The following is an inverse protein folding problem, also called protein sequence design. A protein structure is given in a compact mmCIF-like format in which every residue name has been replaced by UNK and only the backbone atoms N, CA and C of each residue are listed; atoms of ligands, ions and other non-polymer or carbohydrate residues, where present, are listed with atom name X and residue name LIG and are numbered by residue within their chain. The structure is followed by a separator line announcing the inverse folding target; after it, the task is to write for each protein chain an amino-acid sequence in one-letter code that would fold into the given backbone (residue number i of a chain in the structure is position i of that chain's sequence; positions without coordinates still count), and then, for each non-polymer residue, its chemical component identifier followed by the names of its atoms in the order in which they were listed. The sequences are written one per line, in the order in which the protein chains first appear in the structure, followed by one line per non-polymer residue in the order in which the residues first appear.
data_IF_822691767616
#
_entry.id   IF_822691767616
#
_cell.length_a   1.000
_cell.length_b   1.000
_cell.length_c   1.000
_cell.angle_alpha   90.00
_cell.angle_beta   90.00
_cell.angle_gamma   90.00
#
_symmetry.space_group_name_H-M   'P 1'
#
loop_
_entity.id
_entity.type
_entity.pdbx_description
1 polymer ?
#
# COMPACT_ATOMS: atom_id res chain seq x y z
N UNK A 1 -10.25 -12.83 -0.46
CA UNK A 1 -8.17 -13.05 -0.49
C UNK A 1 -8.04 -11.93 0.28
N UNK A 2 -7.18 -12.36 1.67
CA UNK A 2 -7.10 -11.19 2.22
C UNK A 2 -5.36 -11.27 2.35
N UNK A 3 -4.61 -10.23 2.98
CA UNK A 3 -3.65 -10.36 2.87
C UNK A 3 -2.96 -10.81 4.52
N UNK A 4 -2.00 -11.17 4.00
CA UNK A 4 -1.05 -11.08 5.95
C UNK A 4 0.01 -10.88 5.69
N UNK A 5 0.65 -9.95 6.39
CA UNK A 5 2.23 -9.66 6.56
C UNK A 5 2.73 -10.16 8.11
N UNK A 6 3.59 -11.38 7.71
CA UNK A 6 4.70 -11.70 9.37
C UNK A 6 6.16 -10.75 9.12
N UNK A 7 5.87 -10.39 10.29
CA UNK A 7 7.56 -9.94 10.71
C UNK A 7 7.95 -10.75 11.94
N UNK A 8 9.24 -11.43 11.41
CA UNK A 8 10.24 -11.69 13.09
C UNK A 8 11.53 -11.19 12.51
N UNK A 9 12.39 -11.01 14.05
CA UNK A 9 13.75 -10.57 14.05
C UNK A 9 14.33 -11.86 13.53
N UNK A 10 14.16 -13.25 13.58
CA UNK A 10 14.18 -14.26 13.79
C UNK A 10 14.06 -15.11 13.06
N UNK A 11 14.59 -15.43 11.01
CA UNK A 11 14.06 -16.67 10.60
C UNK A 11 13.46 -17.33 10.94
N UNK A 12 13.55 -18.78 12.31
CA UNK A 12 12.77 -19.73 12.59
C UNK A 12 11.57 -19.35 13.37
N UNK A 13 11.64 -18.13 13.75
CA UNK A 13 10.45 -17.95 14.54
C UNK A 13 9.11 -17.46 13.15
N UNK A 14 9.56 -17.31 12.00
CA UNK A 14 9.01 -16.29 10.66
C UNK A 14 8.25 -17.94 9.89
N UNK A 15 9.09 -18.78 10.23
CA UNK A 15 9.07 -20.28 9.58
C UNK A 15 8.01 -21.00 10.09
N UNK A 16 8.24 -20.75 11.78
CA UNK A 16 7.47 -21.63 12.95
C UNK A 16 5.60 -21.34 12.74
N UNK A 17 5.68 -19.95 12.50
CA UNK A 17 4.59 -19.36 12.33
C UNK A 17 3.77 -19.66 11.04
N UNK A 18 4.60 -19.36 9.89
CA UNK A 18 3.66 -19.80 8.82
C UNK A 18 3.89 -21.43 8.02
N UNK A 19 3.98 -21.70 9.50
CA UNK A 19 3.74 -23.36 9.08
C UNK A 19 2.53 -23.96 10.13
N UNK A 20 2.58 -23.50 11.72
CA UNK A 20 1.29 -23.17 11.81
C UNK A 20 0.39 -22.81 11.27
N UNK A 21 0.14 -21.83 10.60
CA UNK A 21 -0.56 -21.34 9.71
C UNK A 21 -1.30 -21.69 8.27
N UNK A 22 -0.27 -22.67 7.61
CA UNK A 22 -0.66 -23.36 6.68
C UNK A 22 -1.37 -24.58 7.19
N UNK A 23 -1.37 -25.05 8.37
CA UNK A 23 -1.87 -26.78 8.93
C UNK A 23 -3.32 -25.91 9.60
N UNK A 24 -3.64 -24.79 9.77
CA UNK A 24 -5.30 -23.84 9.97
C UNK A 24 -5.62 -23.09 8.91
N UNK A 25 -4.85 -22.56 8.02
CA UNK A 25 -5.66 -21.95 6.51
C UNK A 25 -5.16 -22.37 5.72
N UNK A 26 -5.86 -22.48 4.25
CA UNK A 26 -5.65 -22.52 3.16
C UNK A 26 -4.97 -21.15 2.48
N UNK A 27 -3.73 -21.01 2.89
CA UNK A 27 -2.89 -19.80 2.42
C UNK A 27 -1.51 -20.35 1.30
N UNK A 28 -1.23 -19.26 0.37
CA UNK A 28 0.29 -19.25 -0.39
C UNK A 28 0.89 -18.38 0.46
N UNK A 29 2.42 -18.92 0.61
CA UNK A 29 3.56 -17.85 0.71
C UNK A 29 4.06 -17.41 -0.31
N UNK A 30 3.92 -15.88 -0.77
CA UNK A 30 4.28 -14.82 -1.75
C UNK A 30 5.96 -14.74 -1.41
N UNK A 31 6.55 -15.01 -0.71
CA UNK A 31 7.82 -14.74 -0.28
C UNK A 31 8.01 -13.40 0.60
N UNK A 32 9.21 -12.71 -0.16
CA UNK A 32 9.35 -11.48 0.74
C UNK A 32 8.55 -10.31 0.20
N UNK A 33 7.64 -9.60 1.27
CA UNK A 33 7.08 -8.53 1.05
C UNK A 33 7.03 -7.61 0.12
N UNK A 34 6.59 -7.67 -0.95
CA UNK A 34 6.90 -6.20 -2.10
C UNK A 34 5.07 -5.66 -2.63
N UNK A 35 4.23 -6.28 -1.80
CA UNK A 35 3.02 -5.66 -1.97
C UNK A 35 2.20 -5.39 -0.79
N UNK A 36 1.50 -4.70 -0.08
CA UNK A 36 0.62 -4.66 1.17
C UNK A 36 -0.31 -3.94 1.00
N UNK A 37 -1.59 -4.22 0.70
CA UNK A 37 -2.62 -2.70 0.97
C UNK A 37 -2.65 -1.87 -0.29
N UNK A 38 -2.52 -2.23 -1.61
CA UNK A 38 -2.22 -1.89 -2.49
C UNK A 38 -0.85 -0.47 -2.58
N UNK A 39 -0.09 -0.62 -1.19
CA UNK A 39 1.13 -0.25 -1.52
C UNK A 39 2.22 -1.20 -1.99
N UNK A 40 3.03 -0.50 -2.92
CA UNK A 40 4.74 -1.21 -3.20
C UNK A 40 5.19 -0.98 -2.24
N UNK A 41 6.02 -2.15 -1.86
CA UNK A 41 6.99 -2.15 -0.78
C UNK A 41 8.56 -2.64 -1.83
N UNK A 42 9.22 -1.82 -1.43
CA UNK A 42 10.86 -1.96 -2.53
C UNK A 42 11.80 -2.15 -1.26
N UNK A 43 12.41 -3.07 -0.51
CA UNK A 43 13.12 -3.25 0.42
C UNK A 43 14.60 -3.65 -0.40
N UNK A 44 16.02 -2.66 0.40
CA UNK A 44 17.31 -2.66 -0.24
C UNK A 44 17.79 -3.21 1.88
N UNK A 45 18.32 -4.39 1.09
CA UNK A 45 19.02 -4.72 2.75
C UNK A 45 20.66 -4.11 3.13
N UNK A 46 20.64 -3.70 1.83
CA UNK A 46 22.59 -3.14 1.74
C UNK A 46 22.42 -1.79 1.95
N UNK A 47 21.51 -1.44 1.22
CA UNK A 47 21.70 0.07 1.38
C UNK A 47 20.73 0.63 2.93
N UNK A 48 19.92 -0.74 3.33
CA UNK A 48 19.30 -0.85 4.52
C UNK A 48 17.92 0.30 4.42
N UNK A 49 17.29 0.47 3.42
CA UNK A 49 16.24 1.52 2.89
C UNK A 49 14.81 0.49 2.43
N UNK A 50 13.93 1.10 3.25
CA UNK A 50 12.36 0.43 2.88
C UNK A 50 12.05 1.86 2.21
N UNK A 51 11.70 1.93 0.84
CA UNK A 51 10.81 2.62 0.02
C UNK A 51 9.09 2.08 -0.33
N UNK A 52 8.32 3.56 0.16
CA UNK A 52 6.91 2.49 -0.30
C UNK A 52 6.69 3.51 -1.31
N UNK A 53 6.03 2.93 -2.38
CA UNK A 53 5.07 3.53 -3.22
C UNK A 53 3.69 3.34 -3.58
N UNK A 54 2.95 4.67 -3.81
CA UNK A 54 1.74 3.92 -4.48
C UNK A 54 1.20 4.74 -5.63
N UNK A 55 2.62 4.76 -6.25
CA UNK A 55 2.18 4.63 -8.28
C UNK A 55 1.04 4.52 -8.73
N UNK A 56 1.12 2.84 -8.21
CA UNK A 56 -0.04 2.50 -8.66
C UNK A 56 -1.74 2.59 -8.63
N UNK A 57 -1.81 3.20 -7.27
CA UNK A 57 -2.93 4.02 -7.04
C UNK A 57 -3.20 5.28 -7.48
N UNK A 58 -2.32 6.32 -7.62
CA UNK A 58 -2.29 7.00 -8.40
C UNK A 58 -2.17 6.76 -10.04
N UNK A 59 -2.41 5.99 -10.73
CA UNK A 59 -2.40 5.29 -12.01
C UNK A 59 -3.89 4.99 -11.94
N UNK A 60 -4.47 4.40 -10.70
CA UNK A 60 -5.81 4.36 -10.65
C UNK A 60 -7.16 5.47 -10.67
N UNK A 61 -6.05 6.58 -9.50
CA UNK A 61 -7.02 7.68 -9.40
C UNK A 61 -7.21 8.87 -11.16
N UNK A 62 -5.68 8.53 -11.81
CA UNK A 62 -5.67 9.03 -13.35
C UNK A 62 -6.30 8.31 -13.86
N UNK A 63 -6.55 7.01 -14.61
CA UNK A 63 -7.78 6.67 -15.01
C UNK A 63 -8.83 6.63 -14.85
N UNK A 64 -9.39 6.78 -13.50
CA UNK A 64 -10.61 6.64 -13.00
C UNK A 64 -11.29 8.12 -13.36
N UNK A 65 -10.89 9.13 -13.50
CA UNK A 65 -11.26 10.52 -13.82
C UNK A 65 -10.72 10.94 -15.02
N UNK A 66 -10.06 10.13 -15.80
CA UNK A 66 -9.78 10.29 -17.54
C UNK A 66 -8.86 11.60 -17.43
N UNK A 67 -7.96 11.26 -16.63
CA UNK A 67 -6.93 12.16 -16.67
C UNK A 67 -5.53 11.72 -17.56
N UNK A 68 -5.62 10.66 -18.58
CA UNK A 68 -4.56 10.04 -18.52
C UNK A 68 -3.38 11.12 -19.51
N UNK A 69 -4.20 12.13 -20.57
CA UNK A 69 -3.27 12.94 -21.56
C UNK A 69 -3.08 14.01 -20.57
N UNK A 70 -3.67 14.66 -19.04
CA UNK A 70 -3.34 15.41 -18.71
C UNK A 70 -2.39 16.22 -18.26
N UNK A 71 -1.70 17.12 -18.42
CA UNK A 71 -0.16 17.74 -18.14
C UNK A 71 0.32 17.39 -17.27
N UNK A 72 1.23 16.90 -16.77
CA UNK A 72 2.08 16.58 -15.66
C UNK A 72 1.81 17.83 -14.67
N UNK A 73 2.29 17.63 -13.33
CA UNK A 73 2.55 18.75 -12.87
C UNK A 73 3.51 17.65 -11.48
N UNK A 74 4.79 19.09 -11.36
CA UNK A 74 5.46 17.79 -10.19
C UNK A 74 4.85 17.77 -8.82
N UNK A 75 3.72 18.92 -8.80
CA UNK A 75 3.03 18.41 -7.19
C UNK A 75 1.47 18.73 -7.42
N UNK A 76 1.20 17.38 -6.81
CA UNK A 76 -0.30 17.14 -7.13
C UNK A 76 -1.16 18.23 -6.48
N UNK A 77 -0.83 18.72 -5.78
CA UNK A 77 -1.56 20.32 -4.88
C UNK A 77 -0.96 21.46 -5.04
N UNK A 78 -1.80 22.49 -5.27
CA UNK A 78 -1.50 24.19 -5.17
C UNK A 78 -0.91 24.19 -3.74
N UNK A 79 0.76 24.85 -3.25
CA UNK A 79 1.48 25.13 -2.26
C UNK A 79 0.54 25.65 -1.43
N UNK A 80 -0.42 26.87 -1.73
CA UNK A 80 -1.45 27.78 -1.33
C UNK A 80 -2.49 27.36 -0.63
N UNK A 81 -2.77 26.09 -1.35
CA UNK A 81 -4.06 25.32 -0.30
C UNK A 81 -4.06 24.82 0.33
N UNK A 82 -4.80 25.55 1.48
CA UNK A 82 -4.79 25.51 3.07
C UNK A 82 -5.55 24.40 3.02
N UNK A 83 -5.38 23.18 3.44
CA UNK A 83 -6.04 21.74 4.02
C UNK A 83 -6.90 22.28 5.53
N UNK A 84 -7.99 21.86 5.21
CA UNK A 84 -8.77 21.76 6.58
C UNK A 84 -9.45 20.38 7.06
N UNK A 85 -10.16 20.69 8.19
CA UNK A 85 -10.58 19.21 8.93
C UNK A 85 -12.05 19.15 7.80
N UNK A 86 -13.35 19.66 7.83
CA UNK A 86 -13.94 19.65 7.20
C UNK A 86 -13.93 19.49 5.95
N UNK A 87 -12.76 18.98 4.80
CA UNK A 87 -11.82 18.77 3.81
C UNK A 87 -12.00 16.96 4.04
N UNK A 88 -12.04 16.62 5.22
CA UNK A 88 -12.15 15.08 5.23
C UNK A 88 -13.32 14.57 5.05
N UNK A 89 -13.06 12.78 4.53
CA UNK A 89 -14.67 12.32 4.18
C UNK A 89 -15.39 12.15 5.71
N UNK A 90 -16.96 12.30 6.17
CA UNK A 90 -17.66 12.40 7.18
C UNK A 90 -18.22 11.56 7.09
N UNK A 91 -18.62 11.10 6.35
CA UNK A 91 -19.81 9.91 6.17
C UNK A 91 -19.50 8.91 5.41
N UNK A 92 -19.93 7.40 6.03
CA UNK A 92 -19.20 6.25 5.59
C UNK A 92 -19.59 6.45 3.73
N UNK A 93 -20.47 6.63 3.15
CA UNK A 93 -20.31 6.75 1.95
C UNK A 93 -19.00 6.91 1.06
N UNK A 94 -19.11 9.04 1.77
CA UNK A 94 -17.96 9.05 1.19
C UNK A 94 -16.36 8.24 1.25
N UNK A 95 -15.94 7.44 2.87
CA UNK A 95 -14.94 6.64 2.97
C UNK A 95 -14.88 5.59 1.61
N UNK A 96 -15.82 5.40 1.23
CA UNK A 96 -16.19 4.20 0.48
C UNK A 96 -15.66 4.34 -1.21
N UNK A 97 -16.04 5.72 -1.48
CA UNK A 97 -16.00 7.03 -2.43
C UNK A 97 -14.27 7.31 -2.66
N UNK A 98 -13.35 7.08 -2.06
CA UNK A 98 -11.98 7.46 -1.42
C UNK A 98 -11.14 6.15 -1.98
#
# INVERSE_FOLDING_TARGET
VDDLAIFASLRRHLEKIKEGLKQIFEMTDLGPIHWLLGIEIKRDRQARTLSLSQAAYIDVIIARFNLDEANPLTTPLDPSFILNSTQSPSTPRQYEEM
#
